data_IF_515834747556
#
_entry.id   IF_515834747556
#
_cell.length_a   1.000
_cell.length_b   1.000
_cell.length_c   1.000
_cell.angle_alpha   90.00
_cell.angle_beta   90.00
_cell.angle_gamma   90.00
#
_symmetry.space_group_name_H-M   'P 1'
#
loop_
_entity.id
_entity.type
_entity.pdbx_description
1 polymer ?
#
# COMPACT_ATOMS: atom_id res chain seq x y z
N UNK A 1 2.47 13.05 19.97
CA UNK A 1 2.91 11.65 20.00
C UNK A 1 4.23 11.67 20.19
N UNK A 2 4.39 10.50 21.41
CA UNK A 2 5.99 10.75 21.46
C UNK A 2 6.07 8.63 21.73
N UNK A 3 6.99 8.62 21.02
CA UNK A 3 7.33 7.68 20.41
C UNK A 3 8.00 6.56 21.44
N UNK A 4 7.45 5.55 22.00
CA UNK A 4 8.34 5.07 23.48
C UNK A 4 9.44 4.35 22.85
N UNK A 5 11.00 4.79 23.20
CA UNK A 5 11.97 3.60 22.95
C UNK A 5 12.27 4.05 20.78
N UNK A 6 11.81 4.84 20.22
CA UNK A 6 12.26 4.36 18.74
C UNK A 6 11.59 3.62 17.98
N UNK A 7 10.81 2.58 18.22
CA UNK A 7 10.41 1.82 17.95
C UNK A 7 8.96 2.61 17.32
N UNK A 8 8.50 2.04 16.04
CA UNK A 8 7.37 2.84 15.56
C UNK A 8 6.42 1.04 14.98
N UNK A 9 5.56 0.39 15.49
CA UNK A 9 4.75 -0.76 14.97
C UNK A 9 3.55 -0.16 13.77
N UNK A 10 3.22 -0.19 12.94
CA UNK A 10 2.30 -0.44 12.09
C UNK A 10 0.67 -1.05 12.39
N UNK A 11 0.89 -2.18 13.36
CA UNK A 11 -0.09 -2.78 13.96
C UNK A 11 -0.81 -1.76 14.82
N UNK A 12 -0.37 -1.02 15.85
CA UNK A 12 -1.06 -0.50 17.03
C UNK A 12 -0.72 0.82 16.71
N UNK A 13 -0.14 1.70 15.69
CA UNK A 13 0.16 3.33 16.13
C UNK A 13 -0.29 3.85 15.03
N UNK A 14 -0.75 4.78 14.84
CA UNK A 14 -1.87 5.45 14.48
C UNK A 14 -1.81 6.37 13.17
N UNK A 15 -1.75 5.78 12.11
CA UNK A 15 -0.93 6.24 10.81
C UNK A 15 -2.05 6.00 9.50
N UNK A 16 -3.27 5.38 9.74
CA UNK A 16 -4.35 5.19 8.66
C UNK A 16 -5.51 6.25 9.00
N UNK A 17 -5.39 6.67 8.16
CA UNK A 17 -6.32 7.48 8.71
C UNK A 17 -7.87 7.14 7.76
N UNK A 18 -8.97 7.40 8.62
CA UNK A 18 -10.64 6.73 8.51
C UNK A 18 -11.15 7.83 8.95
N UNK A 19 -12.23 7.76 8.46
CA UNK A 19 -13.45 8.55 9.01
C UNK A 19 -14.58 7.40 9.15
N UNK A 20 -15.34 7.53 10.50
CA UNK A 20 -16.47 6.52 11.17
C UNK A 20 -17.66 6.75 10.99
N UNK A 21 -18.65 5.58 10.58
CA UNK A 21 -19.99 6.34 10.66
C UNK A 21 -20.61 6.89 11.62
N UNK A 22 -20.22 7.63 12.36
CA UNK A 22 -20.61 8.97 12.89
C UNK A 22 -20.05 9.84 12.76
N UNK A 23 -18.87 9.96 11.57
CA UNK A 23 -18.91 11.12 10.86
C UNK A 23 -17.29 11.51 12.02
N UNK A 24 -16.55 10.98 12.84
CA UNK A 24 -15.31 11.15 13.58
C UNK A 24 -14.15 11.09 12.30
N UNK A 25 -13.37 11.53 12.46
CA UNK A 25 -12.15 11.68 11.93
C UNK A 25 -10.85 11.18 12.59
N UNK A 26 -10.15 10.00 12.39
CA UNK A 26 -9.04 9.93 12.67
C UNK A 26 -7.93 9.39 12.21
N UNK A 27 -6.84 8.59 12.77
CA UNK A 27 -5.78 7.87 12.05
C UNK A 27 -6.08 6.57 12.91
N UNK A 28 -5.93 5.06 12.31
CA UNK A 28 -6.05 4.18 13.74
C UNK A 28 -4.57 3.16 13.01
N UNK A 29 -4.04 2.19 13.98
CA UNK A 29 -3.27 0.95 13.15
C UNK A 29 -3.76 0.06 12.47
N UNK A 30 -3.30 -0.94 11.96
CA UNK A 30 -4.00 -2.12 11.38
C UNK A 30 -4.75 -3.16 12.32
N UNK A 31 -4.48 -3.23 13.81
CA UNK A 31 -5.51 -3.71 14.40
C UNK A 31 -6.78 -3.44 14.00
N UNK A 32 -6.72 -1.74 14.49
CA UNK A 32 -7.95 -1.21 14.49
C UNK A 32 -8.69 -1.04 13.51
N UNK A 33 -7.97 -1.05 12.59
CA UNK A 33 -8.68 -0.80 11.16
C UNK A 33 -8.93 -2.02 10.92
N UNK A 34 -9.43 -3.62 11.04
CA UNK A 34 -9.66 -4.19 10.85
C UNK A 34 -10.94 -4.46 11.61
N UNK A 35 -10.67 -4.77 13.40
CA UNK A 35 -10.95 -4.95 14.11
C UNK A 35 -12.50 -4.38 14.23
N UNK A 36 -12.37 -2.98 14.11
CA UNK A 36 -13.66 -2.09 13.75
C UNK A 36 -14.12 -1.76 12.38
N UNK A 37 -13.51 -2.33 11.19
CA UNK A 37 -13.75 -2.07 10.23
C UNK A 37 -15.05 -1.61 9.65
N UNK A 38 -16.24 -2.75 10.40
CA UNK A 38 -17.44 -2.25 10.47
C UNK A 38 -18.26 -1.20 10.66
N UNK A 39 -17.24 -0.14 11.84
CA UNK A 39 -17.51 1.16 12.30
C UNK A 39 -17.02 1.98 11.51
N UNK A 40 -15.85 1.71 10.58
CA UNK A 40 -15.59 2.75 9.73
C UNK A 40 -15.92 3.04 8.19
N UNK A 41 -16.42 4.24 7.94
CA UNK A 41 -17.33 4.21 6.69
C UNK A 41 -16.32 3.51 5.52
N UNK A 42 -15.07 4.63 5.61
CA UNK A 42 -13.74 4.25 4.59
C UNK A 42 -12.30 4.92 5.23
N UNK A 43 -11.48 4.25 4.61
CA UNK A 43 -10.30 5.03 4.63
C UNK A 43 -10.43 6.25 3.93
N UNK A 44 -9.49 7.60 4.69
CA UNK A 44 -10.00 8.36 4.46
C UNK A 44 -8.49 9.41 4.43
N UNK A 45 -7.54 8.51 3.26
CA UNK A 45 -6.16 9.45 2.87
C UNK A 45 -6.64 10.23 2.18
N UNK A 46 -5.66 12.03 1.81
CA UNK A 46 -6.00 12.78 1.65
C UNK A 46 -5.50 12.71 -0.05
N UNK A 47 -4.54 11.74 -0.46
CA UNK A 47 -4.74 11.20 -1.68
C UNK A 47 -5.20 9.81 -2.04
N UNK A 48 -6.31 10.17 -3.42
CA UNK A 48 -6.48 8.87 -3.54
C UNK A 48 -5.78 7.75 -4.10
N UNK A 49 -4.87 7.66 -4.17
CA UNK A 49 -4.04 6.54 -4.32
C UNK A 49 -3.23 5.79 -3.12
N UNK A 50 -2.84 6.78 -2.03
CA UNK A 50 -3.15 5.83 -0.80
C UNK A 50 -4.41 4.84 -0.55
N UNK A 51 -6.02 5.98 -0.88
CA UNK A 51 -6.91 4.74 -0.42
C UNK A 51 -6.61 3.72 -1.17
N UNK A 52 -6.57 3.13 -2.62
CA UNK A 52 -6.47 2.07 -3.25
C UNK A 52 -5.88 1.15 -2.91
N UNK A 53 -4.23 1.68 -2.27
CA UNK A 53 -3.28 1.40 -1.74
C UNK A 53 -3.20 1.03 -0.37
N UNK A 54 -3.82 1.69 0.76
CA UNK A 54 -4.18 1.06 1.92
C UNK A 54 -4.98 -0.03 1.90
N UNK A 55 -6.20 -0.27 1.12
CA UNK A 55 -7.64 -0.88 0.82
C UNK A 55 -6.63 -1.99 0.82
N UNK A 56 -5.81 -2.18 -0.98
CA UNK A 56 -5.26 -3.76 -1.44
C UNK A 56 -4.21 -4.11 -0.38
N UNK A 57 -3.60 -3.34 0.39
CA UNK A 57 -2.39 -3.53 1.44
C UNK A 57 -3.42 -4.37 2.57
N UNK A 58 -4.32 -3.92 3.54
CA UNK A 58 -5.16 -4.55 4.24
C UNK A 58 -5.92 -6.00 3.55
N UNK A 59 -6.35 -5.69 2.63
CA UNK A 59 -6.91 -6.85 1.74
C UNK A 59 -6.12 -7.86 2.17
N UNK A 60 -4.77 -7.80 1.68
CA UNK A 60 -3.63 -8.28 1.62
C UNK A 60 -3.18 -9.31 3.19
N UNK A 61 -3.04 -8.34 3.79
CA UNK A 61 -3.01 -9.20 5.41
C UNK A 61 -4.17 -10.02 5.40
N UNK A 62 -5.36 -9.58 5.32
CA UNK A 62 -6.75 -10.61 5.66
C UNK A 62 -6.40 -11.58 4.72
N UNK A 63 -6.06 -11.94 3.42
CA UNK A 63 -5.80 -13.18 2.85
C UNK A 63 -4.54 -13.66 3.55
N UNK A 64 -3.69 -13.17 4.26
CA UNK A 64 -2.52 -13.64 5.13
C UNK A 64 -2.82 -14.23 6.58
N UNK A 65 -3.85 -13.36 6.62
CA UNK A 65 -4.64 -13.71 8.41
C UNK A 65 -5.30 -15.08 8.49
N UNK A 66 -6.60 -15.18 7.08
CA UNK A 66 -7.50 -16.20 7.17
C UNK A 66 -7.28 -16.57 6.04
N UNK A 67 -6.52 -16.94 5.43
CA UNK A 67 -6.02 -17.96 4.24
C UNK A 67 -7.17 -18.81 3.42
N UNK A 68 -7.44 -18.94 2.39
CA UNK A 68 -8.84 -20.15 2.14
C UNK A 68 -9.96 -19.46 2.99
N UNK A 69 -10.39 -18.62 3.17
CA UNK A 69 -11.63 -17.87 3.62
C UNK A 69 -13.20 -18.44 2.97
N UNK A 70 -13.73 -18.94 3.86
CA UNK A 70 -14.93 -19.44 3.36
C UNK A 70 -16.41 -18.59 2.70
N UNK A 71 -17.44 -18.68 2.57
CA UNK A 71 -18.54 -18.25 1.94
C UNK A 71 -19.28 -18.41 3.26
N UNK A 72 -19.31 -19.03 3.88
CA UNK A 72 -20.33 -18.80 5.43
C UNK A 72 -19.32 -17.86 5.98
N UNK A 73 -18.05 -18.08 6.51
CA UNK A 73 -16.84 -17.17 6.96
C UNK A 73 -17.24 -15.37 6.89
N UNK A 74 -17.34 -15.57 5.22
CA UNK A 74 -17.48 -14.24 4.77
C UNK A 74 -18.94 -13.72 5.21
N UNK A 75 -20.03 -14.55 5.23
CA UNK A 75 -21.57 -13.80 5.21
C UNK A 75 -21.37 -13.99 7.15
N UNK A 76 -20.99 -14.36 8.14
CA UNK A 76 -20.57 -13.61 9.04
C UNK A 76 -20.38 -12.65 9.29
N UNK A 77 -19.93 -12.09 8.61
CA UNK A 77 -19.15 -10.64 8.43
C UNK A 77 -20.24 -9.50 7.98
N UNK A 78 -21.27 -10.33 7.64
CA UNK A 78 -22.51 -9.27 7.49
C UNK A 78 -22.99 -8.56 8.63
N UNK A 79 -22.94 -7.08 8.58
CA UNK A 79 -23.11 -6.63 9.54
C UNK A 79 -22.42 -6.45 10.66
N UNK A 80 -21.32 -7.55 10.73
CA UNK A 80 -20.75 -7.28 11.96
C UNK A 80 -19.64 -5.90 12.55
N UNK A 81 -19.12 -5.71 13.50
CA UNK A 81 -18.36 -4.33 14.05
C UNK A 81 -17.19 -4.36 13.32
N UNK A 82 -16.50 -5.78 12.74
CA UNK A 82 -15.47 -5.72 12.36
C UNK A 82 -15.10 -6.72 12.09
N UNK A 83 -13.69 -7.13 11.60
CA UNK A 83 -12.99 -9.00 11.44
C UNK A 83 -12.88 -9.43 12.87
N UNK A 84 -13.29 -10.90 13.46
CA UNK A 84 -12.76 -11.54 14.20
C UNK A 84 -12.04 -11.53 14.69
N UNK A 85 -11.41 -10.73 15.84
CA UNK A 85 -10.22 -11.02 16.66
C UNK A 85 -8.97 -12.37 16.09
N UNK A 86 -9.74 -13.22 16.57
CA UNK A 86 -9.26 -14.55 16.43
C UNK A 86 -9.00 -15.21 14.88
N UNK A 87 -9.14 -14.39 14.08
CA UNK A 87 -8.60 -14.56 12.18
C UNK A 87 -7.54 -13.91 12.65
N UNK A 88 -6.89 -13.01 12.87
CA UNK A 88 -5.87 -11.96 13.40
C UNK A 88 -4.71 -12.50 14.08
N UNK A 89 -4.36 -13.15 14.75
CA UNK A 89 -3.51 -13.99 15.45
C UNK A 89 -2.25 -13.72 14.61
N UNK A 90 -1.71 -13.55 13.20
CA UNK A 90 -0.83 -13.52 12.66
C UNK A 90 -0.48 -11.96 13.11
N UNK A 91 -0.82 -11.20 12.84
CA UNK A 91 -0.57 -9.61 13.42
C UNK A 91 -0.44 -9.70 14.68
N UNK A 92 -0.60 -10.19 15.39
CA UNK A 92 -0.21 -10.72 16.68
C UNK A 92 -1.77 -9.68 17.51
N UNK A 93 -0.97 -9.00 18.52
CA UNK A 93 -2.38 -8.50 19.59
C UNK A 93 -1.66 -6.73 19.20
N UNK A 94 -2.35 -5.51 19.81
CA UNK A 94 -1.82 -4.44 20.81
C UNK A 94 -0.77 -4.49 21.67
N UNK A 95 -0.79 -5.49 22.57
CA UNK A 95 0.26 -6.14 23.39
C UNK A 95 0.90 -6.33 23.28
N UNK A 96 1.13 -7.10 22.30
CA UNK A 96 2.10 -8.04 21.56
C UNK A 96 1.88 -8.08 19.65
N UNK A 97 2.16 -6.94 18.97
CA UNK A 97 1.98 -6.49 17.70
C UNK A 97 3.39 -7.65 17.69
N UNK A 98 2.77 -8.06 15.67
CA UNK A 98 3.62 -8.54 15.22
C UNK A 98 5.16 -8.06 14.84
N UNK A 99 6.71 -8.39 15.03
CA UNK A 99 7.29 -7.91 14.64
C UNK A 99 7.97 -7.43 13.47
N UNK A 100 7.06 -8.50 12.57
CA UNK A 100 7.22 -7.86 10.93
C UNK A 100 6.99 -6.32 10.26
N UNK A 101 5.92 -5.48 11.22
CA UNK A 101 5.40 -4.70 11.14
C UNK A 101 6.17 -3.20 11.80
N UNK A 102 7.39 -3.22 12.18
CA UNK A 102 7.86 -2.74 12.87
C UNK A 102 8.72 -1.80 11.67
N UNK A 103 8.04 -0.24 11.33
CA UNK A 103 8.96 0.45 10.33
C UNK A 103 10.15 0.94 11.25
N UNK A 104 10.19 1.06 12.43
CA UNK A 104 11.39 1.76 12.81
C UNK A 104 11.72 0.52 13.65
N UNK A 105 12.93 0.86 14.43
CA UNK A 105 13.67 -0.06 15.69
C UNK A 105 15.10 -0.60 15.14
N UNK A 106 15.48 -1.65 15.81
CA UNK A 106 16.77 -2.03 15.85
C UNK A 106 16.66 -3.44 14.90
N UNK A 107 15.49 -4.13 15.19
CA UNK A 107 15.31 -5.43 14.84
C UNK A 107 15.11 -5.41 12.86
N UNK A 108 14.29 -6.49 12.11
CA UNK A 108 13.94 -6.58 11.14
C UNK A 108 12.65 -5.35 11.19
N UNK A 109 12.69 -4.95 9.59
CA UNK A 109 11.95 -3.74 9.45
C UNK A 109 10.83 -3.82 8.54
N UNK A 110 10.05 -3.34 8.80
CA UNK A 110 8.81 -4.18 7.52
C UNK A 110 8.97 -3.19 6.04
N UNK A 111 8.75 -3.76 5.19
CA UNK A 111 9.31 -3.75 4.06
C UNK A 111 10.56 -2.84 3.32
N UNK A 112 11.41 -3.06 4.35
CA UNK A 112 12.63 -2.18 4.47
C UNK A 112 13.93 -3.52 3.82
N UNK A 113 14.81 -3.10 3.51
CA UNK A 113 16.29 -4.25 2.50
C UNK A 113 16.76 -3.56 3.91
N UNK A 114 18.05 -4.98 4.48
CA UNK A 114 19.29 -4.45 5.50
C UNK A 114 20.24 -4.16 4.67
N UNK A 115 20.24 -5.07 3.51
CA UNK A 115 21.58 -3.83 2.61
C UNK A 115 21.64 -2.63 2.27
N UNK A 116 20.61 -1.50 2.52
CA UNK A 116 20.56 -0.13 2.40
C UNK A 116 21.00 0.37 3.82
N UNK A 117 20.96 -0.38 4.87
CA UNK A 117 21.33 0.68 5.94
C UNK A 117 22.82 0.77 6.02
N UNK A 118 22.64 2.17 6.69
CA UNK A 118 24.22 3.11 6.31
C UNK A 118 24.53 3.71 5.05
N UNK A 119 23.48 3.38 4.03
CA UNK A 119 23.63 3.93 2.77
C UNK A 119 22.46 5.37 2.35
N UNK A 120 21.93 5.81 3.44
CA UNK A 120 20.68 6.50 3.75
C UNK A 120 21.26 8.06 2.57
N UNK A 121 21.22 7.98 1.60
CA UNK A 121 21.61 9.25 0.86
C UNK A 121 20.64 9.96 0.05
N UNK A 122 19.28 9.78 -0.23
CA UNK A 122 18.07 10.23 -0.82
C UNK A 122 17.30 10.99 0.34
N UNK A 123 17.01 11.94 -0.15
CA UNK A 123 15.56 12.52 0.77
C UNK A 123 14.37 11.54 0.71
N UNK A 124 13.93 12.21 1.80
CA UNK A 124 12.80 10.88 2.63
C UNK A 124 12.07 11.44 1.14
N UNK A 125 11.33 12.07 0.56
CA UNK A 125 10.59 12.97 -0.30
C UNK A 125 10.45 11.57 -1.57
N UNK A 126 11.16 11.01 -2.03
CA UNK A 126 11.86 10.07 -2.42
C UNK A 126 10.25 9.27 -2.47
N UNK A 127 9.58 9.04 -1.03
CA UNK A 127 8.41 7.96 -0.99
C UNK A 127 7.41 8.80 -1.66
N UNK A 128 7.01 9.98 -1.83
CA UNK A 128 6.35 10.95 -1.90
C UNK A 128 5.92 11.67 -3.66
N UNK A 129 5.47 11.11 -4.09
CA UNK A 129 5.27 11.36 -5.46
C UNK A 129 4.65 12.65 -5.43
N UNK A 130 4.01 13.35 -4.58
CA UNK A 130 3.72 14.75 -4.68
C UNK A 130 4.43 15.52 -3.58
N UNK A 131 5.61 15.37 -2.85
CA UNK A 131 6.37 16.29 -2.92
C UNK A 131 7.48 16.49 -4.22
N UNK A 132 8.03 17.69 -4.03
CA UNK A 132 8.80 18.32 -4.96
C UNK A 132 10.81 17.50 -4.39
N UNK A 133 11.08 16.95 -4.97
CA UNK A 133 12.10 16.09 -4.50
C UNK A 133 13.44 16.44 -6.12
N UNK A 134 15.00 16.11 -5.89
CA UNK A 134 15.70 16.39 -6.73
C UNK A 134 15.45 17.64 -7.56
N UNK A 135 14.94 17.20 -8.75
CA UNK A 135 14.85 18.07 -9.62
C UNK A 135 13.59 18.25 -10.83
N UNK A 136 12.73 18.08 -9.48
CA UNK A 136 11.15 17.87 -9.43
C UNK A 136 10.50 19.45 -8.87
N UNK A 137 9.95 20.01 -10.39
CA UNK A 137 9.32 21.66 -10.36
C UNK A 137 8.81 21.49 -9.18
N UNK A 138 9.07 22.38 -7.82
CA UNK A 138 8.00 22.80 -6.77
C UNK A 138 6.75 23.39 -7.72
N UNK A 139 5.49 22.61 -7.16
CA UNK A 139 4.22 23.68 -7.52
C UNK A 139 3.70 24.06 -6.43
N UNK A 140 3.17 23.36 -5.69
CA UNK A 140 2.44 23.98 -4.51
C UNK A 140 2.88 23.58 -3.26
N UNK A 141 3.36 23.32 -2.88
CA UNK A 141 4.55 23.01 -2.06
C UNK A 141 5.79 23.11 -2.17
N UNK A 142 6.49 24.02 -1.26
CA UNK A 142 7.66 24.70 -1.31
C UNK A 142 8.37 24.19 -0.24
N UNK A 143 9.87 23.04 -0.43
CA UNK A 143 9.94 22.55 0.35
C UNK A 143 11.49 21.92 -0.73
N UNK A 144 12.58 21.92 0.49
CA UNK A 144 13.74 21.53 -0.35
C UNK A 144 14.90 20.15 0.02
N UNK A 145 15.60 19.63 -0.40
CA UNK A 145 15.86 18.42 -0.11
C UNK A 145 17.41 18.98 1.08
N UNK A 146 17.03 17.86 2.29
CA UNK A 146 17.56 18.12 3.45
C UNK A 146 17.36 19.08 4.49
N UNK A 147 15.83 19.77 4.22
CA UNK A 147 15.26 20.95 4.95
C UNK A 147 14.07 20.11 5.32
N UNK A 148 13.01 19.53 4.90
CA UNK A 148 12.30 18.78 5.13
C UNK A 148 12.12 17.70 5.72
N UNK A 149 11.24 17.18 6.63
CA UNK A 149 11.34 15.43 7.14
C UNK A 149 10.15 15.47 7.13
N UNK A 150 9.97 13.47 7.28
CA UNK A 150 8.74 13.29 6.75
C UNK A 150 8.23 12.62 8.36
N UNK A 151 7.12 12.14 8.30
CA UNK A 151 6.78 11.32 9.83
C UNK A 151 6.61 10.16 9.20
N UNK A 152 7.05 8.97 10.28
CA UNK A 152 6.80 7.60 9.80
C UNK A 152 5.49 7.11 9.51
N UNK A 153 4.48 7.75 9.80
CA UNK A 153 3.23 7.33 9.50
C UNK A 153 2.96 7.27 7.64
N UNK A 154 3.86 8.69 7.75
CA UNK A 154 3.80 9.19 6.19
C UNK A 154 4.76 8.58 5.20
N UNK A 155 5.93 7.91 5.75
CA UNK A 155 7.09 6.82 4.88
C UNK A 155 6.27 5.53 4.75
N UNK A 156 5.22 5.05 5.88
CA UNK A 156 4.60 3.73 5.83
C UNK A 156 3.54 3.88 4.46
N UNK A 157 3.08 4.75 4.42
CA UNK A 157 2.00 5.43 3.37
C UNK A 157 2.85 5.92 2.04
N UNK A 158 3.50 6.20 1.43
CA UNK A 158 4.97 6.18 0.45
C UNK A 158 5.01 4.74 0.19
N UNK A 159 5.60 3.85 0.93
CA UNK A 159 6.12 2.45 0.88
C UNK A 159 5.30 1.45 0.20
N UNK A 160 4.11 1.94 0.92
CA UNK A 160 2.58 1.46 0.37
C UNK A 160 1.71 1.38 -1.10
N UNK A 161 2.08 2.76 -0.71
CA UNK A 161 1.51 3.51 -2.25
C UNK A 161 2.29 2.76 -3.27
N UNK A 162 3.85 2.45 -3.12
CA UNK A 162 4.53 1.95 -4.09
C UNK A 162 4.07 0.71 -4.47
N UNK A 163 3.51 -0.47 -4.02
CA UNK A 163 2.89 -1.49 -4.22
C UNK A 163 1.89 -1.67 -5.61
N UNK A 164 0.88 -0.77 -6.02
CA UNK A 164 0.23 -0.52 -6.65
C UNK A 164 0.65 0.78 -7.99
N UNK A 165 1.17 1.73 -7.02
CA UNK A 165 1.13 2.81 -8.20
C UNK A 165 3.15 3.67 -8.37
N UNK A 166 3.80 2.22 -8.26
CA UNK A 166 5.49 2.32 -8.86
C UNK A 166 5.07 3.02 -10.36
N UNK A 167 5.75 4.07 -10.27
CA UNK A 167 6.46 4.50 -11.70
C UNK A 167 7.39 4.32 -12.02
N UNK A 168 7.62 3.96 -13.48
CA UNK A 168 9.25 3.65 -13.83
C UNK A 168 9.61 4.90 -14.18
N UNK A 169 10.65 5.33 -13.45
CA UNK A 169 11.34 6.60 -13.47
C UNK A 169 12.79 6.68 -14.25
N UNK A 170 12.79 5.64 -15.50
CA UNK A 170 14.19 5.43 -16.02
C UNK A 170 15.38 4.63 -15.35
N UNK A 171 16.23 4.83 -15.66
CA UNK A 171 17.77 4.16 -14.62
C UNK A 171 17.12 2.61 -13.77
N UNK A 172 16.39 1.74 -14.69
CA UNK A 172 16.24 0.54 -14.25
C UNK A 172 14.99 0.62 -12.80
N UNK A 173 14.57 1.78 -12.63
CA UNK A 173 13.07 1.72 -12.03
C UNK A 173 11.76 1.03 -12.37
N UNK A 174 11.85 -0.16 -12.13
CA UNK A 174 10.11 -1.27 -12.60
C UNK A 174 9.34 -0.10 -12.07
N UNK A 175 8.10 -0.16 -13.06
CA UNK A 175 6.79 0.19 -12.75
C UNK A 175 6.11 -1.08 -11.59
N UNK A 176 5.17 -0.72 -10.80
CA UNK A 176 4.08 -1.62 -10.32
C UNK A 176 4.10 -3.24 -10.86
N UNK A 177 3.42 -3.97 -10.29
CA UNK A 177 2.98 -5.11 -10.93
C UNK A 177 2.30 -5.44 -12.18
N UNK A 178 1.38 -4.43 -12.11
CA UNK A 178 0.56 -4.52 -13.03
C UNK A 178 1.05 -3.23 -14.12
N UNK A 179 2.09 -2.59 -14.03
CA UNK A 179 2.75 -2.30 -15.12
C UNK A 179 2.32 -0.08 -14.43
N UNK A 180 2.79 0.84 -15.45
CA UNK A 180 2.99 1.94 -14.97
C UNK A 180 1.52 2.41 -15.49
N UNK A 181 0.55 3.22 -14.36
CA UNK A 181 -0.73 4.30 -14.27
C UNK A 181 -1.84 2.78 -14.42
N UNK A 182 -1.55 1.49 -13.28
CA UNK A 182 -2.72 0.85 -13.56
C UNK A 182 -3.80 1.84 -13.21
N UNK A 183 -5.03 1.26 -13.56
CA UNK A 183 -6.93 1.63 -12.67
C UNK A 183 -7.47 0.61 -12.07
N UNK A 184 -7.28 0.98 -10.73
CA UNK A 184 -8.33 0.38 -9.94
C UNK A 184 -9.97 0.62 -9.83
N UNK A 185 -10.83 -0.30 -9.64
CA UNK A 185 -12.11 -0.11 -9.06
C UNK A 185 -12.98 -0.44 -8.11
N UNK A 186 -13.00 0.07 -7.24
CA UNK A 186 -13.80 -0.37 -6.03
C UNK A 186 -15.30 0.33 -5.99
N UNK A 187 -15.77 -0.36 -5.68
CA UNK A 187 -17.29 -0.52 -5.32
C UNK A 187 -17.55 0.72 -3.76
N UNK A 188 -18.10 1.63 -3.89
CA UNK A 188 -18.44 2.29 -2.64
C UNK A 188 -19.58 1.30 -1.97
N UNK A 189 -19.20 1.17 -0.68
CA UNK A 189 -20.15 0.12 0.14
C UNK A 189 -19.91 1.16 1.57
N UNK A 190 -20.86 0.48 2.68
CA UNK A 190 -21.29 1.02 3.85
C UNK A 190 -20.59 1.22 4.66
N UNK A 191 -20.11 -0.22 5.15
CA UNK A 191 -18.27 0.55 5.82
C UNK A 191 -17.17 -0.82 4.59
N UNK A 192 -15.92 -0.14 5.55
CA UNK A 192 -15.00 -1.01 5.07
C UNK A 192 -14.74 -2.65 5.30
N UNK A 193 -15.95 -2.91 6.64
CA UNK A 193 -15.65 -4.20 6.31
C UNK A 193 -16.47 -5.14 4.95
N UNK A 194 -17.69 -4.34 4.63
CA UNK A 194 -18.33 -4.80 3.50
C UNK A 194 -17.32 -4.49 2.00
N UNK A 195 -17.01 -3.32 2.10
CA UNK A 195 -15.78 -3.12 1.13
C UNK A 195 -14.73 -4.61 1.60
N UNK A 196 -14.59 -4.95 2.26
CA UNK A 196 -13.81 -6.54 2.24
C UNK A 196 -14.73 -7.77 2.03
N UNK A 197 -15.27 -8.06 2.60
CA UNK A 197 -16.56 -9.00 2.08
C UNK A 197 -16.65 -8.91 0.71
N UNK A 198 -16.72 -7.94 0.25
CA UNK A 198 -16.75 -8.22 -1.59
C UNK A 198 -15.94 -8.24 -2.25
N UNK A 199 -14.54 -7.76 -1.88
CA UNK A 199 -13.67 -8.09 -2.95
C UNK A 199 -12.77 -9.07 -2.18
N UNK A 200 -12.89 -9.42 -0.82
CA UNK A 200 -12.09 -10.96 -0.22
C UNK A 200 -12.78 -12.08 -1.21
N UNK A 201 -11.74 -12.99 -1.85
CA UNK A 201 -12.64 -13.80 -2.75
C UNK A 201 -12.07 -15.35 -2.19
N UNK A 202 -13.33 -15.90 -1.69
CA UNK A 202 -12.69 -17.23 -0.83
C UNK A 202 -12.44 -18.20 -1.46
N UNK A 203 -11.95 -19.71 -0.69
CA UNK A 203 -10.90 -20.28 -1.17
C UNK A 203 -9.72 -19.91 -1.72
N UNK A 204 -9.10 -18.85 -1.73
CA UNK A 204 -7.81 -18.68 -2.16
C UNK A 204 -6.45 -19.20 -1.50
N UNK A 205 -5.86 -19.83 -1.58
CA UNK A 205 -4.59 -20.44 -0.50
C UNK A 205 -3.52 -19.73 -0.63
N UNK A 206 -2.85 -19.44 0.17
CA UNK A 206 -1.71 -19.03 0.23
C UNK A 206 -0.19 -19.95 -0.40
N UNK A 207 -0.10 -19.13 -1.54
CA UNK A 207 1.58 -20.03 -1.80
C UNK A 207 2.82 -19.84 -1.61
N UNK A 208 3.03 -18.58 -0.85
CA UNK A 208 4.24 -18.19 -0.12
C UNK A 208 4.30 -17.31 1.02
N UNK A 209 5.01 -17.41 1.91
CA UNK A 209 5.01 -15.95 2.86
C UNK A 209 4.90 -14.33 2.07
N UNK A 210 3.62 -13.78 2.88
CA UNK A 210 4.02 -12.38 1.87
C UNK A 210 5.31 -11.55 2.14
N UNK A 211 5.38 -10.50 1.39
CA UNK A 211 6.73 -9.55 0.75
C UNK A 211 7.23 -8.73 2.32
N UNK A 212 6.26 -8.49 3.39
CA UNK A 212 6.39 -8.19 4.52
C UNK A 212 7.23 -9.12 5.26
N UNK A 213 7.13 -10.56 5.09
CA UNK A 213 8.13 -11.30 5.92
C UNK A 213 9.08 -11.97 5.02
N UNK A 214 8.57 -11.98 3.25
CA UNK A 214 9.58 -12.93 2.81
C UNK A 214 10.26 -11.55 1.57
N UNK A 215 11.22 -11.09 1.72
CA UNK A 215 11.76 -10.23 0.96
C UNK A 215 12.29 -10.77 -0.69
N UNK A 216 12.41 -11.89 -0.86
CA UNK A 216 12.91 -12.43 -2.27
C UNK A 216 12.03 -12.25 -3.06
N UNK A 217 12.49 -11.76 -4.44
CA UNK A 217 11.63 -11.54 -5.37
C UNK A 217 10.78 -13.25 -5.78
N UNK A 218 9.46 -13.47 -6.76
CA UNK A 218 8.75 -14.43 -6.93
C UNK A 218 10.07 -14.39 -8.43
N UNK A 219 10.27 -15.72 -9.02
CA UNK A 219 10.78 -16.42 -9.70
C UNK A 219 9.82 -16.40 -11.31
N UNK A 220 8.34 -16.42 -10.92
CA UNK A 220 7.68 -16.42 -11.98
C UNK A 220 6.31 -16.17 -11.56
N UNK A 221 5.23 -16.08 -12.56
CA UNK A 221 4.00 -15.40 -12.32
C UNK A 221 3.56 -16.19 -11.70
N UNK A 222 3.85 -17.78 -11.75
CA UNK A 222 2.40 -18.71 -10.96
C UNK A 222 3.17 -18.75 -9.04
N UNK A 223 4.05 -18.26 -9.10
CA UNK A 223 4.88 -17.79 -7.38
C UNK A 223 4.01 -16.95 -7.21
N UNK A 224 2.98 -15.89 -7.86
CA UNK A 224 2.59 -14.68 -7.16
C UNK A 224 0.84 -15.06 -6.69
N UNK A 225 0.58 -14.83 -5.70
CA UNK A 225 -0.59 -15.17 -5.03
C UNK A 225 -0.83 -13.47 -4.46
N UNK A 226 -2.08 -13.53 -3.80
CA UNK A 226 -2.85 -12.34 -4.01
C UNK A 226 -2.07 -11.27 -3.17
N UNK A 227 -1.94 -11.85 -1.93
CA UNK A 227 -0.63 -11.29 -0.95
C UNK A 227 0.45 -10.71 -1.70
N UNK A 228 1.11 -11.44 -2.04
CA UNK A 228 1.82 -11.08 -3.38
C UNK A 228 2.07 -10.04 -3.99
N UNK A 229 0.99 -10.12 -4.52
CA UNK A 229 0.62 -9.13 -6.10
C UNK A 229 0.59 -7.67 -5.28
N UNK A 230 -0.70 -7.78 -4.22
CA UNK A 230 -1.16 -6.17 -3.59
C UNK A 230 -0.13 -5.98 -2.73
N UNK A 231 0.75 -6.17 -1.97
CA UNK A 231 1.94 -5.74 -1.14
C UNK A 231 3.54 -6.11 -2.38
N UNK A 232 3.58 -6.12 -3.21
CA UNK A 232 4.22 -6.19 -4.36
C UNK A 232 5.66 -4.90 -3.87
N UNK A 233 7.02 -5.21 -4.49
CA UNK A 233 7.84 -4.42 -4.05
C UNK A 233 8.57 -3.80 -4.77
N UNK A 234 7.89 -2.80 -5.67
CA UNK A 234 8.67 -2.44 -7.05
C UNK A 234 10.31 -1.37 -6.34
N UNK A 235 10.35 -1.18 -5.03
CA UNK A 235 11.40 -0.37 -4.59
C UNK A 235 11.91 -1.20 -3.58
N UNK A 236 13.36 -0.79 -3.52
CA UNK A 236 13.57 -1.41 -1.66
C UNK A 236 14.15 0.30 -1.02
N UNK A 237 13.72 0.36 -0.21
CA UNK A 237 14.21 1.07 0.84
C UNK A 237 14.87 0.26 2.29
N UNK A 238 15.59 1.61 2.55
CA UNK A 238 15.72 1.95 3.62
C UNK A 238 15.50 2.85 5.08
N UNK A 239 14.85 3.28 5.77
CA UNK A 239 14.49 4.63 6.64
C UNK A 239 15.64 4.85 7.22
N UNK A 240 15.87 5.87 7.37
CA UNK A 240 16.78 6.41 8.18
C UNK A 240 16.44 6.62 9.57
N UNK A 241 17.65 7.00 10.62
CA UNK A 241 17.21 6.77 12.10
C UNK A 241 16.52 8.45 12.09
N UNK A 242 14.96 8.75 12.54
CA UNK A 242 14.50 9.65 12.97
C UNK A 242 15.68 11.07 13.47
N UNK A 243 15.97 11.75 13.06
CA UNK A 243 17.04 12.88 13.63
C UNK A 243 16.76 12.95 15.19
N UNK A 244 17.94 13.43 15.60
CA UNK A 244 17.50 14.28 17.07
C UNK A 244 17.38 15.47 17.27
N UNK A 245 16.95 15.87 16.18
CA UNK A 245 15.82 17.22 15.93
C UNK A 245 14.77 17.18 16.65
N UNK A 246 14.72 18.44 17.36
CA UNK A 246 13.02 19.00 17.92
C UNK A 246 11.97 18.23 17.24
N UNK A 247 10.98 17.85 17.87
CA UNK A 247 9.96 18.02 17.59
C UNK A 247 9.06 19.07 16.67
N UNK A 248 8.99 18.10 15.15
CA UNK A 248 8.94 19.07 14.18
C UNK A 248 7.57 18.86 13.25
N UNK A 249 7.25 20.00 12.38
CA UNK A 249 6.14 19.22 11.54
C UNK A 249 6.50 18.45 10.55
N UNK A 250 5.85 17.37 10.07
CA UNK A 250 5.97 16.77 9.02
C UNK A 250 5.85 17.24 7.61
N UNK A 251 6.29 17.80 7.16
CA UNK A 251 6.12 18.11 5.60
C UNK A 251 5.16 17.81 4.64
N UNK A 252 4.87 16.65 4.59
CA UNK A 252 3.75 16.09 4.49
C UNK A 252 2.12 15.98 4.80
N UNK A 253 2.27 15.48 6.02
CA UNK A 253 0.99 15.67 6.95
C UNK A 253 0.70 16.98 7.75
N UNK A 254 1.66 17.55 8.05
CA UNK A 254 1.42 18.64 9.33
C UNK A 254 2.00 18.36 10.63
N UNK A 255 1.46 16.74 10.40
CA UNK A 255 1.70 16.39 12.27
C UNK A 255 2.93 16.57 12.79
N UNK A 256 2.79 17.03 14.34
CA UNK A 256 4.35 16.85 14.83
C UNK A 256 4.57 15.73 15.54
N UNK A 257 5.87 15.74 15.15
CA UNK A 257 6.74 14.60 15.49
C UNK A 257 8.65 14.33 14.82
N UNK A 258 8.89 13.22 15.48
CA UNK A 258 10.32 12.85 14.80
C UNK A 258 10.05 12.23 13.58
N UNK A 259 11.02 12.86 12.80
CA UNK A 259 10.70 13.00 10.72
C UNK A 259 12.36 11.92 10.69
N UNK A 260 11.97 11.43 9.63
CA UNK A 260 12.84 10.97 9.07
C UNK A 260 13.35 11.92 7.74
N UNK A 261 14.56 11.95 7.16
CA UNK A 261 15.24 12.91 6.52
C UNK A 261 15.40 12.42 5.02
N UNK A 262 16.16 11.26 5.69
CA UNK A 262 17.28 10.79 4.79
C UNK A 262 16.67 9.04 4.60
N UNK A 263 16.58 8.55 3.46
CA UNK A 263 16.55 7.14 3.05
C UNK A 263 17.56 6.34 2.11
N UNK A 264 17.80 4.97 2.43
CA UNK A 264 18.24 3.99 1.05
C UNK A 264 16.93 4.28 0.46
N UNK A 265 17.71 3.70 -0.97
CA UNK A 265 16.84 3.68 -2.00
C UNK A 265 17.40 3.40 -3.03
N UNK A 266 16.77 2.33 -3.56
CA UNK A 266 17.04 1.34 -4.88
C UNK A 266 16.52 0.78 -5.29
N UNK A 267 16.20 -0.33 -6.87
CA UNK A 267 15.35 -0.60 -7.26
C UNK A 267 15.23 -2.07 -6.81
N UNK A 268 13.89 -2.12 -6.46
CA UNK A 268 13.61 -3.17 -5.57
C UNK A 268 12.67 -4.59 -6.76
N UNK A 269 12.03 -5.62 -6.62
CA UNK A 269 11.41 -6.28 -7.22
C UNK A 269 11.19 -6.15 -9.20
N UNK A 270 11.43 -6.67 -10.09
CA UNK A 270 10.95 -6.78 -11.60
C UNK A 270 9.93 -7.81 -11.92
N UNK A 271 8.42 -7.24 -12.04
CA UNK A 271 7.78 -8.32 -12.80
C UNK A 271 8.57 -9.89 -13.46
N UNK A 272 8.07 -10.86 -12.78
CA UNK A 272 8.94 -11.94 -14.18
C UNK A 272 9.15 -11.08 -15.46
N UNK A 273 9.90 -12.23 -16.12
CA UNK A 273 10.25 -12.06 -17.82
C UNK A 273 9.26 -12.94 -18.63
N UNK A 274 8.09 -12.86 -19.13
CA UNK A 274 7.55 -13.35 -19.90
C UNK A 274 6.53 -12.16 -20.84
N UNK A 275 7.08 -12.25 -22.04
CA UNK A 275 6.04 -11.27 -22.88
C UNK A 275 4.54 -11.60 -22.98
N UNK A 276 3.47 -10.53 -22.70
CA UNK A 276 2.15 -10.87 -22.67
C UNK A 276 1.88 -11.69 -21.67
N UNK A 277 2.49 -11.90 -20.56
CA UNK A 277 1.42 -12.14 -19.52
C UNK A 277 1.83 -11.23 -18.18
N UNK A 278 0.78 -11.45 -17.23
CA UNK A 278 0.39 -10.45 -16.15
C UNK A 278 -0.23 -11.31 -14.94
N UNK A 279 -0.31 -10.84 -13.78
CA UNK A 279 -0.98 -11.91 -13.03
C UNK A 279 -2.31 -11.47 -12.91
N UNK A 280 -3.38 -12.58 -13.01
CA UNK A 280 -4.88 -12.00 -12.52
C UNK A 280 -4.65 -11.22 -11.20
N UNK A 281 -4.89 -10.16 -11.45
CA UNK A 281 -5.56 -9.18 -10.67
C UNK A 281 -7.04 -8.74 -10.36
N UNK A 282 -7.58 -9.35 -9.38
CA UNK A 282 -9.50 -8.82 -9.34
C UNK A 282 -9.95 -7.42 -9.07
N UNK A 283 -8.90 -6.56 -9.02
CA UNK A 283 -9.12 -5.26 -8.70
C UNK A 283 -8.63 -4.50 -10.50
N UNK A 284 -7.90 -5.42 -11.12
CA UNK A 284 -7.33 -4.13 -12.09
C UNK A 284 -8.78 -4.23 -13.03
N UNK A 285 -8.97 -2.75 -13.76
CA UNK A 285 -9.94 -2.79 -14.91
C UNK A 285 -8.56 -2.88 -16.66
N UNK A 286 -9.21 -3.29 -17.22
CA UNK A 286 -9.07 -3.63 -18.44
C UNK A 286 -10.32 -3.51 -19.66
N UNK A 287 -9.57 -2.81 -20.68
CA UNK A 287 -9.86 -2.29 -21.74
C UNK A 287 -9.58 -3.30 -23.04
N UNK A 288 -10.18 -3.89 -23.76
CA UNK A 288 -9.90 -4.55 -25.03
C UNK A 288 -9.97 -3.83 -26.46
N UNK A 289 -9.43 -3.60 -27.06
CA UNK A 289 -9.48 -2.47 -28.25
C UNK A 289 -10.37 -3.01 -29.27
N UNK A 290 -11.26 -1.97 -29.60
CA UNK A 290 -12.59 -2.75 -30.59
C UNK A 290 -11.48 -3.18 -32.02
N UNK A 291 -11.39 -4.02 -32.94
CA UNK A 291 -11.41 -4.15 -34.46
C UNK A 291 -10.06 -4.48 -34.86
N UNK A 292 -9.29 -5.38 -33.48
CA UNK A 292 -8.46 -6.17 -34.05
C UNK A 292 -8.57 -7.83 -33.90
N UNK A 293 -8.65 -8.57 -35.52
CA UNK A 293 -8.74 -10.01 -35.46
C UNK A 293 -8.00 -10.86 -34.21
N UNK A 294 -8.71 -11.89 -33.72
CA UNK A 294 -8.08 -12.58 -32.85
C UNK A 294 -6.84 -12.87 -33.04
N UNK A 295 -5.28 -12.48 -32.09
CA UNK A 295 -4.32 -12.96 -32.09
C UNK A 295 -4.40 -12.72 -30.46
N UNK A 296 -3.87 -13.95 -30.21
CA UNK A 296 -3.29 -14.43 -28.47
C UNK A 296 -3.71 -13.23 -27.31
N UNK A 297 -4.34 -13.33 -26.74
CA UNK A 297 -4.81 -12.73 -25.25
C UNK A 297 -3.86 -11.58 -25.00
N UNK A 298 -4.98 -10.22 -25.50
CA UNK A 298 -3.58 -8.91 -25.27
C UNK A 298 -4.50 -8.66 -23.97
N UNK A 299 -3.83 -8.66 -23.10
CA UNK A 299 -4.32 -8.14 -22.14
C UNK A 299 -4.08 -6.39 -21.77
N UNK A 300 -5.50 -6.15 -21.68
CA UNK A 300 -5.68 -4.63 -21.72
C UNK A 300 -4.18 -3.65 -21.56
N UNK A 301 -4.09 -2.88 -21.98
CA UNK A 301 -2.85 -1.80 -21.72
C UNK A 301 -3.67 -0.61 -20.76
N UNK A 302 -2.59 -0.98 -19.57
CA UNK A 302 -3.13 0.31 -18.35
C UNK A 302 -3.94 1.64 -18.90
N UNK A 303 -5.18 2.10 -18.63
CA UNK A 303 -4.80 3.38 -19.44
C UNK A 303 -3.41 4.32 -19.21
N UNK A 304 -3.04 4.16 -20.37
CA UNK A 304 -1.89 5.02 -20.43
C UNK A 304 -1.84 6.63 -20.43
N UNK A 305 -3.18 7.22 -20.44
CA UNK A 305 -3.74 8.54 -20.72
C UNK A 305 -4.17 8.79 -19.02
N UNK A 306 -4.04 9.90 -18.48
CA UNK A 306 -4.34 10.71 -17.52
C UNK A 306 -5.58 11.69 -18.16
N UNK A 307 -6.98 11.53 -18.37
CA UNK A 307 -7.65 12.59 -18.70
C UNK A 307 -7.69 12.97 -20.29
N UNK A 308 -7.34 11.88 -21.18
CA UNK A 308 -8.27 11.74 -22.65
C UNK A 308 -9.59 11.26 -23.22
N UNK A 309 -10.38 11.69 -21.84
CA UNK A 309 -11.49 12.90 -21.77
C UNK A 309 -11.98 13.24 -20.40
N UNK A 310 -12.65 14.09 -20.61
CA UNK A 310 -13.90 14.55 -19.66
C UNK A 310 -15.22 13.16 -20.09
N UNK A 311 -14.84 12.32 -20.80
CA UNK A 311 -15.34 11.11 -20.61
C UNK A 311 -15.70 10.08 -18.94
N UNK A 312 -16.29 11.18 -18.37
CA UNK A 312 -16.59 10.40 -17.25
C UNK A 312 -16.60 9.08 -17.23
N UNK A 313 -16.16 8.46 -16.07
CA UNK A 313 -15.94 6.91 -16.09
C UNK A 313 -17.25 6.25 -16.66
N UNK A 314 -18.94 6.61 -16.74
CA UNK A 314 -20.08 6.11 -17.15
C UNK A 314 -19.77 5.67 -18.82
N UNK A 315 -19.29 6.68 -19.23
CA UNK A 315 -19.41 6.34 -20.64
C UNK A 315 -18.64 5.25 -21.18
N UNK A 316 -18.22 4.24 -20.26
CA UNK A 316 -17.69 2.68 -20.58
C UNK A 316 -18.23 1.67 -19.54
N UNK A 317 -19.10 2.55 -18.72
CA UNK A 317 -20.27 1.30 -18.01
C UNK A 317 -21.68 0.88 -18.60
N UNK A 318 -21.69 1.25 -19.85
CA UNK A 318 -23.41 1.12 -20.73
C UNK A 318 -22.61 0.35 -21.97
N UNK A 319 -21.55 -0.37 -22.43
CA UNK A 319 -21.75 -1.29 -23.47
C UNK A 319 -21.22 -2.63 -22.91
#
# INVERSE_FOLDING_TARGET
MEWKNGDYNLVVEDWIPVVFDDGTFRKVGIWEALVLAGRIRRIAASNPLDNASLFRFLLAILYWCRPEITREELDMLQGASGVPAEWLERLGTPDSPSPHFNLLGDGPRFFQTPGLKGKEKKAAGYLLTDLPTETSIAHFRHVRDGEYGICPACCAMGMIRFCSFAHGSGRGYSPGINGAAPTYVFAETASLLDAFRRYWTPGVPLLREPPWINPKSPGSFEEIDIPTLMAWRPRSVWLGKPDDHPIEECSYCGEKGRLVRKIGFSRGWKPPARKNERPDDPHLVGISPAGKAKKSLSLPHPIRSPMESVASFWRYSLA
#
